data_IF_194897331920
#
_entry.id   IF_194897331920
#
_cell.length_a   1.000
_cell.length_b   1.000
_cell.length_c   1.000
_cell.angle_alpha   90.00
_cell.angle_beta   90.00
_cell.angle_gamma   90.00
#
_symmetry.space_group_name_H-M   'P 1'
#
loop_
_entity.id
_entity.type
_entity.pdbx_description
1 polymer ?
#
# COMPACT_ATOMS: atom_id res chain seq x y z
N UNK A 1 -1.95 12.98 10.82
CA UNK A 1 -1.51 13.71 10.18
C UNK A 1 -2.52 14.05 8.85
N UNK A 2 -2.80 15.42 8.66
CA UNK A 2 -3.68 15.34 7.40
C UNK A 2 -3.24 16.60 6.16
N UNK A 3 -3.73 15.96 4.72
CA UNK A 3 -3.31 16.61 3.84
C UNK A 3 -1.76 17.11 3.68
N UNK A 4 -1.07 16.32 3.60
CA UNK A 4 0.18 15.91 3.61
C UNK A 4 1.12 15.57 2.41
N UNK A 5 2.04 16.19 1.47
CA UNK A 5 2.00 15.61 -0.30
C UNK A 5 3.78 15.51 -0.08
N UNK A 6 4.34 14.58 -0.01
CA UNK A 6 6.02 14.19 -0.16
C UNK A 6 6.18 13.66 -2.10
N UNK A 7 6.51 14.17 -2.56
CA UNK A 7 7.08 14.10 -4.25
C UNK A 7 8.27 14.24 -4.26
N UNK A 8 9.17 13.08 -5.08
CA UNK A 8 10.69 12.80 -5.58
C UNK A 8 10.82 12.44 -4.86
N UNK A 9 10.44 11.16 -3.52
CA UNK A 9 10.67 10.58 -2.83
C UNK A 9 12.42 10.16 -3.06
N UNK A 10 13.63 9.83 -3.25
CA UNK A 10 14.72 9.16 -2.90
C UNK A 10 15.29 8.68 -1.46
N UNK A 11 14.50 7.86 -1.20
CA UNK A 11 15.25 7.26 0.04
C UNK A 11 15.94 5.98 0.02
N UNK A 12 17.27 5.95 0.86
CA UNK A 12 18.35 4.77 0.77
C UNK A 12 18.34 4.52 1.73
N UNK A 13 17.65 3.28 2.08
CA UNK A 13 17.55 2.44 3.85
C UNK A 13 19.10 1.40 3.61
N UNK A 14 20.17 1.54 4.45
CA UNK A 14 20.89 0.24 4.35
C UNK A 14 21.41 0.40 6.04
N UNK A 15 22.13 -0.93 6.03
CA UNK A 15 22.91 -1.31 7.07
C UNK A 15 23.95 -1.49 6.67
N UNK A 16 25.07 -0.82 8.00
CA UNK A 16 26.80 -1.54 7.59
C UNK A 16 27.17 -2.61 8.21
N UNK A 17 26.06 -4.21 7.89
CA UNK A 17 26.26 -5.39 8.42
C UNK A 17 25.80 -5.95 9.88
N UNK A 18 25.76 -4.75 10.86
CA UNK A 18 25.29 -4.91 12.45
C UNK A 18 23.42 -5.39 12.13
N UNK A 19 23.46 -6.14 12.82
CA UNK A 19 21.71 -6.91 12.98
C UNK A 19 21.07 -5.57 13.52
N UNK A 20 20.14 -4.72 12.98
CA UNK A 20 19.22 -3.83 13.07
C UNK A 20 18.20 -4.49 13.45
N UNK A 21 17.22 -3.54 14.60
CA UNK A 21 16.20 -4.41 14.86
C UNK A 21 15.43 -4.00 13.96
N UNK A 22 14.28 -4.67 13.62
CA UNK A 22 13.09 -4.42 12.85
C UNK A 22 12.96 -3.47 12.66
N UNK A 23 13.08 -2.72 11.45
CA UNK A 23 13.06 -1.48 10.85
C UNK A 23 11.84 -0.99 10.43
N UNK A 24 10.83 -0.54 10.23
CA UNK A 24 9.60 0.31 9.86
C UNK A 24 10.51 1.61 8.76
N UNK A 25 10.24 1.51 7.19
CA UNK A 25 10.34 2.23 6.25
C UNK A 25 8.88 2.55 5.93
N UNK A 26 8.49 3.58 5.80
CA UNK A 26 7.57 4.24 5.02
C UNK A 26 8.14 5.41 4.33
N UNK A 27 6.87 6.09 2.90
CA UNK A 27 7.48 7.05 2.16
C UNK A 27 6.78 7.97 3.00
N UNK A 28 6.23 7.77 3.99
CA UNK A 28 5.48 9.25 5.00
C UNK A 28 5.55 8.71 6.00
N UNK A 29 5.31 7.92 6.77
CA UNK A 29 5.44 7.33 7.96
C UNK A 29 5.91 5.82 8.19
N UNK A 30 7.31 6.08 8.88
CA UNK A 30 7.72 4.67 9.22
C UNK A 30 7.18 3.67 10.34
N UNK A 31 6.28 4.33 11.38
CA UNK A 31 5.55 3.68 12.16
C UNK A 31 4.34 4.58 12.82
N UNK A 32 3.33 4.13 12.10
CA UNK A 32 1.52 5.01 13.08
C UNK A 32 0.88 3.52 13.98
N UNK A 33 0.98 4.53 14.97
CA UNK A 33 0.58 3.46 16.30
C UNK A 33 -0.55 4.47 17.35
N UNK A 34 -1.10 3.85 18.01
CA UNK A 34 -1.96 4.43 19.33
C UNK A 34 -3.57 5.37 19.08
N UNK A 35 -4.05 4.99 18.16
CA UNK A 35 -5.64 5.62 17.85
C UNK A 35 -5.06 6.83 16.94
N UNK A 36 -4.32 6.68 16.19
CA UNK A 36 -3.66 8.19 14.78
C UNK A 36 -4.19 7.50 13.75
N UNK A 37 -4.55 8.76 12.96
CA UNK A 37 -4.89 8.80 11.34
C UNK A 37 -4.42 9.57 10.44
N UNK A 38 -4.32 8.71 9.63
CA UNK A 38 -3.47 9.80 8.36
C UNK A 38 -4.58 9.74 7.18
N UNK A 39 -4.70 11.48 7.10
CA UNK A 39 -5.71 11.25 5.53
C UNK A 39 -5.35 11.92 4.65
N UNK A 40 -5.95 12.56 3.04
CA UNK A 40 -5.58 13.13 2.06
C UNK A 40 -3.89 13.05 1.79
N UNK A 41 -3.57 12.48 2.18
CA UNK A 41 -2.18 12.50 2.30
C UNK A 41 -1.76 11.81 1.08
N UNK A 42 -0.40 12.17 0.41
CA UNK A 42 0.13 11.21 -0.46
C UNK A 42 1.93 11.48 -0.87
N UNK A 43 2.37 10.29 -1.28
CA UNK A 43 3.81 10.25 -1.41
C UNK A 43 3.84 9.49 -2.74
N UNK A 44 5.11 9.95 -3.56
CA UNK A 44 5.78 9.88 -4.68
C UNK A 44 6.83 9.50 -4.73
N UNK A 45 7.67 8.82 -5.50
CA UNK A 45 9.18 8.40 -5.54
C UNK A 45 10.12 6.83 -5.76
N UNK A 46 10.65 6.74 -5.03
CA UNK A 46 11.27 5.31 -4.90
C UNK A 46 11.82 5.35 -3.48
N UNK A 47 11.77 4.06 -2.47
CA UNK A 47 12.80 3.53 -1.59
C UNK A 47 13.66 2.16 -2.07
N UNK A 48 14.94 2.34 -2.00
CA UNK A 48 15.78 1.32 -2.05
C UNK A 48 16.46 1.05 -0.76
N UNK A 49 15.67 -0.41 -0.38
CA UNK A 49 16.09 -1.19 0.71
C UNK A 49 17.27 -2.02 0.72
N UNK A 50 17.98 -2.24 1.31
CA UNK A 50 19.24 -3.14 1.24
C UNK A 50 19.76 -3.79 2.73
N UNK A 51 18.76 -3.58 4.01
CA UNK A 51 19.04 -4.34 4.81
C UNK A 51 18.19 -6.10 5.39
N UNK A 52 18.70 -6.80 5.99
CA UNK A 52 17.88 -7.95 6.05
C UNK A 52 17.19 -8.25 6.71
N UNK A 53 16.27 -7.60 7.51
CA UNK A 53 15.09 -7.18 8.20
C UNK A 53 14.43 -6.06 8.13
N UNK A 54 12.73 -5.98 8.45
CA UNK A 54 12.41 -4.77 8.00
C UNK A 54 11.26 -4.95 7.54
N UNK A 55 9.88 -4.02 7.66
CA UNK A 55 8.56 -3.38 7.17
C UNK A 55 9.04 -2.39 6.31
N UNK A 56 8.53 -2.83 4.91
CA UNK A 56 8.76 -1.45 3.88
C UNK A 56 7.12 -1.20 3.44
N UNK A 57 6.93 -0.02 3.42
CA UNK A 57 5.88 0.33 2.79
C UNK A 57 6.16 1.60 1.75
N UNK A 58 5.36 1.74 0.65
CA UNK A 58 5.42 3.04 0.00
C UNK A 58 4.35 4.21 1.05
N UNK A 59 3.77 3.91 1.49
CA UNK A 59 3.02 5.11 2.45
C UNK A 59 3.59 5.02 3.65
N UNK A 60 3.42 3.55 4.83
CA UNK A 60 3.68 3.20 6.16
C UNK A 60 4.13 1.99 5.93
N UNK A 61 5.64 2.22 6.70
CA UNK A 61 6.54 0.70 6.94
C UNK A 61 5.35 -0.17 7.96
N UNK A 62 4.93 0.69 9.17
CA UNK A 62 4.15 -0.59 9.76
C UNK A 62 3.21 0.32 10.72
N UNK A 63 1.58 -0.03 10.14
CA UNK A 63 0.50 0.29 10.59
C UNK A 63 -0.30 -0.57 11.75
N UNK A 64 0.38 -0.01 13.24
CA UNK A 64 -0.32 -0.57 14.61
C UNK A 64 -1.53 -0.60 14.68
N UNK A 65 -1.96 -1.31 15.72
CA UNK A 65 -3.39 -1.50 15.86
C UNK A 65 -4.32 0.29 16.74
N UNK A 66 -5.42 -0.01 16.28
CA UNK A 66 -6.39 1.55 16.32
C UNK A 66 -5.94 2.45 15.46
N UNK A 67 -4.80 2.42 14.56
CA UNK A 67 -4.51 3.53 13.84
C UNK A 67 -5.13 3.16 12.10
N UNK A 68 -5.02 4.51 11.88
CA UNK A 68 -5.50 4.44 10.12
C UNK A 68 -5.60 4.99 9.32
N UNK A 69 -5.82 4.72 7.95
CA UNK A 69 -5.42 5.37 6.79
C UNK A 69 -6.51 5.31 5.69
N UNK A 70 -6.68 7.20 5.83
CA UNK A 70 -7.99 7.04 4.52
C UNK A 70 -7.69 8.23 3.74
N UNK A 71 -8.33 7.72 2.28
CA UNK A 71 -8.06 9.04 1.18
C UNK A 71 -6.72 9.38 0.76
N UNK A 72 -5.41 8.41 1.26
CA UNK A 72 -4.09 8.28 1.02
C UNK A 72 -3.92 7.42 -0.65
N UNK A 73 -3.00 8.21 -0.77
CA UNK A 73 -2.17 7.49 -2.06
C UNK A 73 -0.53 7.24 -1.87
N UNK A 74 -0.14 6.47 -2.41
CA UNK A 74 1.65 5.65 -2.77
C UNK A 74 1.91 6.04 -4.48
N UNK A 75 2.62 6.49 -4.63
CA UNK A 75 3.15 6.12 -5.97
C UNK A 75 4.82 5.80 -5.78
N UNK A 76 4.94 5.00 -5.47
CA UNK A 76 6.72 4.59 -4.81
C UNK A 76 7.10 3.66 -5.01
N UNK A 77 7.78 2.89 -5.91
CA UNK A 77 8.74 1.77 -5.88
C UNK A 77 9.10 1.66 -4.83
N UNK A 78 9.65 0.67 -4.77
CA UNK A 78 9.99 -0.37 -3.60
C UNK A 78 11.13 -1.34 -4.17
N UNK A 79 12.49 -0.97 -4.09
CA UNK A 79 13.44 -1.97 -4.25
C UNK A 79 14.20 -2.76 -3.45
N UNK A 80 13.78 -3.89 -2.66
CA UNK A 80 14.90 -4.88 -2.09
C UNK A 80 16.03 -5.45 -3.09
N UNK A 81 16.97 -4.42 -2.26
CA UNK A 81 18.92 -4.88 -3.04
C UNK A 81 19.13 -5.99 -2.33
N UNK A 82 18.93 -6.24 -1.07
CA UNK A 82 19.98 -7.47 0.05
C UNK A 82 19.33 -8.56 -0.13
N UNK A 83 19.51 -9.45 0.61
CA UNK A 83 19.33 -10.69 0.94
C UNK A 83 17.45 -11.16 1.13
N UNK A 84 16.83 -9.88 1.25
CA UNK A 84 14.97 -9.80 1.25
C UNK A 84 14.99 -10.80 2.77
N UNK A 85 15.48 -11.44 3.32
CA UNK A 85 14.92 -12.23 4.08
C UNK A 85 14.25 -11.56 5.07
N UNK A 86 13.22 -12.05 5.89
CA UNK A 86 12.56 -11.07 6.70
C UNK A 86 11.48 -9.87 6.58
N UNK A 87 12.25 -9.44 5.17
CA UNK A 87 11.61 -8.59 4.66
C UNK A 87 10.06 -8.33 3.97
N UNK A 88 9.02 -7.60 4.62
CA UNK A 88 7.81 -7.76 4.29
C UNK A 88 7.31 -6.08 3.40
N UNK A 89 7.32 -6.15 2.11
CA UNK A 89 7.22 -5.03 1.40
C UNK A 89 5.79 -4.87 0.82
N UNK A 90 5.09 -3.80 1.17
CA UNK A 90 3.87 -3.33 0.44
C UNK A 90 3.68 -1.78 -0.53
N UNK A 91 3.33 -1.88 -1.51
CA UNK A 91 2.88 -0.47 -1.83
C UNK A 91 2.62 0.44 -1.30
N UNK A 92 1.76 0.03 -0.43
CA UNK A 92 0.74 1.20 0.87
C UNK A 92 1.30 0.66 2.15
N UNK A 93 1.01 -0.17 2.57
CA UNK A 93 1.72 -0.49 4.08
C UNK A 93 3.00 -1.98 4.04
N UNK A 94 4.05 -1.85 4.57
CA UNK A 94 4.30 -2.96 4.74
C UNK A 94 3.90 -3.62 5.51
N UNK A 95 3.75 -3.57 6.84
CA UNK A 95 2.92 -4.75 7.72
C UNK A 95 1.59 -3.94 8.70
N UNK A 96 0.55 -4.38 8.31
CA UNK A 96 -0.67 -4.04 9.43
C UNK A 96 -0.60 -5.08 10.44
N UNK A 97 -0.84 -4.69 11.65
CA UNK A 97 -0.70 -5.22 12.97
C UNK A 97 -2.49 -4.67 13.79
N UNK A 98 -3.77 -4.95 13.09
CA UNK A 98 -4.65 -5.27 14.02
C UNK A 98 -4.65 -6.51 15.04
N UNK A 99 -5.16 -6.06 16.40
CA UNK A 99 -5.48 -6.79 17.46
C UNK A 99 -6.66 -6.92 17.64
N UNK A 100 -7.92 -6.12 16.96
CA UNK A 100 -9.06 -6.63 16.91
C UNK A 100 -9.90 -5.84 15.84
N UNK A 101 -11.06 -6.77 15.45
CA UNK A 101 -11.51 -6.71 13.95
C UNK A 101 -11.66 -5.06 13.52
N UNK A 102 -11.87 -4.38 14.69
CA UNK A 102 -13.02 -3.11 14.12
C UNK A 102 -11.80 -1.72 14.41
N UNK A 103 -10.43 -1.63 14.55
CA UNK A 103 -9.67 -0.93 15.18
C UNK A 103 -8.73 -0.33 14.37
N UNK A 104 -8.12 -1.34 13.40
CA UNK A 104 -7.36 -0.89 12.21
C UNK A 104 -7.72 -0.89 10.61
N UNK A 105 -7.82 0.07 10.46
CA UNK A 105 -8.50 0.56 9.11
C UNK A 105 -7.57 1.31 8.05
N UNK A 106 -8.09 0.48 6.51
CA UNK A 106 -7.78 1.67 5.30
C UNK A 106 -8.36 1.53 4.43
N UNK A 107 -8.67 2.86 4.52
CA UNK A 107 -10.24 2.98 3.48
C UNK A 107 -9.75 3.91 2.33
N UNK A 108 -10.50 3.67 0.97
CA UNK A 108 -10.03 4.94 0.08
C UNK A 108 -8.53 5.03 -0.28
N UNK A 109 -7.83 4.27 0.02
CA UNK A 109 -6.65 4.21 -0.37
C UNK A 109 -6.00 3.70 -1.09
N UNK A 110 -4.78 4.19 -2.31
CA UNK A 110 -4.17 3.32 -3.43
C UNK A 110 -2.41 3.37 -3.15
N UNK A 111 -1.93 2.43 -4.14
CA UNK A 111 -0.67 1.66 -4.29
C UNK A 111 -0.62 1.73 -6.07
N UNK A 112 0.56 2.67 -6.47
CA UNK A 112 0.64 2.46 -7.77
C UNK A 112 1.99 1.92 -8.23
N UNK A 113 3.09 2.36 -7.45
CA UNK A 113 3.93 1.98 -7.31
C UNK A 113 4.85 0.26 -7.56
N UNK A 114 6.20 0.05 -8.44
CA UNK A 114 6.33 -0.92 -8.44
C UNK A 114 7.10 -1.70 -6.95
N UNK A 115 7.00 -3.06 -6.70
CA UNK A 115 7.66 -3.65 -5.98
C UNK A 115 8.76 -4.85 -6.15
N UNK A 116 10.08 -4.65 -5.99
CA UNK A 116 11.20 -6.20 -6.49
C UNK A 116 11.69 -6.26 -5.23
N UNK A 117 12.48 -8.09 -5.20
CA UNK A 117 13.67 -8.18 -4.75
C UNK A 117 13.29 -8.87 -2.77
N UNK A 118 12.20 -8.46 -2.72
CA UNK A 118 11.17 -8.88 -1.39
C UNK A 118 11.27 -10.01 -0.93
N UNK A 119 11.04 -10.79 0.49
CA UNK A 119 10.31 -12.01 1.06
C UNK A 119 9.09 -12.05 0.68
N UNK A 120 8.44 -11.54 1.20
CA UNK A 120 6.94 -10.57 1.11
C UNK A 120 6.55 -10.08 0.52
N UNK A 121 5.96 -10.12 -0.55
CA UNK A 121 5.38 -8.27 -1.13
C UNK A 121 3.99 -8.83 -1.69
N UNK A 122 3.56 -7.88 -1.54
CA UNK A 122 2.01 -7.40 -1.59
C UNK A 122 1.51 -5.91 -2.32
N UNK A 123 1.54 -6.29 -3.78
CA UNK A 123 0.93 -4.77 -3.99
C UNK A 123 0.31 -3.48 -3.73
N UNK A 124 -0.86 -3.78 -2.29
CA UNK A 124 -1.17 -3.13 -1.10
C UNK A 124 -0.33 -3.29 -0.06
N UNK A 125 -0.39 -4.22 0.31
CA UNK A 125 -0.04 -4.27 1.78
C UNK A 125 0.95 -5.76 1.90
N UNK A 126 2.40 -5.96 2.15
CA UNK A 126 3.20 -7.14 2.77
C UNK A 126 2.46 -8.21 3.65
N UNK A 127 2.35 -7.42 4.34
CA UNK A 127 1.95 -8.61 5.43
C UNK A 127 0.87 -8.03 6.09
N UNK A 128 -0.44 -8.78 6.51
CA UNK A 128 -1.46 -8.31 7.39
C UNK A 128 -1.93 -9.45 8.40
N UNK A 129 -2.41 -9.12 9.90
CA UNK A 129 -2.53 -9.81 11.23
C UNK A 129 -4.01 -8.43 11.38
N UNK A 130 -5.13 -9.04 11.12
CA UNK A 130 -6.67 -8.73 11.60
C UNK A 130 -6.46 -7.05 11.25
N UNK A 131 -6.03 -6.81 9.75
CA UNK A 131 -6.32 -5.25 9.04
C UNK A 131 -7.68 -5.28 8.62
N UNK A 132 -8.46 -4.19 8.57
CA UNK A 132 -9.50 -3.64 7.57
C UNK A 132 -9.43 -3.54 6.16
N UNK A 133 -9.37 -3.28 5.28
CA UNK A 133 -8.81 -2.57 3.82
C UNK A 133 -10.84 -2.65 3.43
N UNK A 134 -10.72 -1.58 2.57
CA UNK A 134 -11.68 -1.11 1.94
C UNK A 134 -11.70 0.13 0.99
N UNK A 135 -12.31 -0.19 -0.29
CA UNK A 135 -12.11 0.27 -1.55
C UNK A 135 -11.02 1.03 -1.77
N UNK A 136 -9.92 0.02 -1.95
CA UNK A 136 -8.78 0.41 -1.91
C UNK A 136 -8.37 -0.33 -3.13
N UNK A 137 -7.11 0.46 -4.16
CA UNK A 137 -6.35 -0.28 -5.43
C UNK A 137 -4.79 -0.62 -5.01
N UNK A 138 -4.42 -1.49 -5.92
CA UNK A 138 -3.12 -1.64 -6.42
C UNK A 138 -2.59 -1.86 -7.75
N UNK A 139 -1.84 -0.93 -8.52
CA UNK A 139 -1.75 -1.15 -9.73
C UNK A 139 0.07 -1.71 -9.84
N UNK A 140 0.95 -1.46 -9.29
CA UNK A 140 2.00 -1.34 -9.29
C UNK A 140 2.52 -2.90 -9.19
N UNK A 141 3.38 -3.55 -10.02
CA UNK A 141 4.13 -4.89 -10.48
C UNK A 141 5.05 -5.53 -9.30
N UNK A 142 4.19 -6.69 -8.98
CA UNK A 142 5.38 -7.28 -8.00
C UNK A 142 6.45 -8.30 -8.79
N UNK A 143 7.54 -8.48 -8.51
CA UNK A 143 8.73 -9.40 -9.16
C UNK A 143 10.10 -9.42 -8.51
N UNK A 144 10.48 -10.47 -9.06
CA UNK A 144 12.17 -11.13 -8.22
C UNK A 144 11.38 -11.06 -6.41
N UNK A 145 10.57 -11.80 -5.97
CA UNK A 145 10.30 -11.79 -4.70
C UNK A 145 10.44 -13.47 -4.34
N UNK A 146 10.47 -13.37 -3.23
CA UNK A 146 10.44 -15.27 -2.64
C UNK A 146 8.68 -15.07 -2.73
N UNK A 147 7.87 -14.30 -1.67
CA UNK A 147 6.54 -14.98 -1.64
C UNK A 147 5.71 -13.30 -2.73
N UNK A 148 5.06 -13.28 -3.45
CA UNK A 148 4.39 -11.98 -4.19
C UNK A 148 2.93 -12.43 -4.39
N UNK A 149 2.44 -11.46 -4.61
CA UNK A 149 0.79 -11.19 -4.47
C UNK A 149 0.72 -9.90 -5.12
N UNK A 150 -0.31 -9.54 -5.49
CA UNK A 150 -0.78 -8.54 -6.75
C UNK A 150 -1.35 -7.40 -6.20
N UNK A 151 -1.94 -7.61 -4.68
CA UNK A 151 -2.51 -6.71 -3.73
C UNK A 151 -2.00 -7.22 -2.41
N UNK A 152 -2.37 -8.55 -1.95
CA UNK A 152 -2.07 -8.85 -0.76
C UNK A 152 -0.97 -10.42 -0.46
N UNK A 153 0.29 -9.49 -0.03
CA UNK A 153 1.61 -10.41 0.09
C UNK A 153 1.87 -11.67 1.43
N UNK A 154 1.25 -11.54 1.91
CA UNK A 154 0.59 -12.71 3.09
C UNK A 154 -0.10 -12.15 4.18
N UNK A 155 -1.23 -13.25 4.87
CA UNK A 155 -1.88 -13.43 5.78
C UNK A 155 -1.40 -14.46 6.75
N UNK A 156 -0.34 -13.51 7.89
CA UNK A 156 0.11 -14.64 8.95
C UNK A 156 -0.46 -13.87 9.82
N UNK A 157 -1.17 -14.19 10.61
CA UNK A 157 -2.01 -13.99 11.56
C UNK A 157 -1.58 -15.17 12.39
N UNK A 158 -0.68 -14.80 13.45
CA UNK A 158 -0.29 -15.99 14.12
C UNK A 158 -1.30 -16.39 15.73
N UNK A 159 -2.37 -15.44 15.63
CA UNK A 159 -3.48 -15.56 16.62
C UNK A 159 -4.88 -14.63 15.93
N UNK A 160 -6.15 -15.56 15.88
CA UNK A 160 -7.49 -15.34 15.74
C UNK A 160 -7.43 -13.65 15.41
N UNK A 161 -6.74 -13.36 14.84
CA UNK A 161 -7.09 -11.89 14.09
C UNK A 161 -7.60 -12.10 12.54
N UNK A 162 -8.93 -11.35 12.22
CA UNK A 162 -9.83 -11.91 11.07
C UNK A 162 -9.72 -10.70 10.54
N UNK A 163 -8.92 -9.81 9.41
CA UNK A 163 -9.80 -9.31 8.77
C UNK A 163 -10.32 -8.90 7.83
N UNK A 164 -10.69 -7.84 7.20
CA UNK A 164 -11.66 -8.16 6.01
C UNK A 164 -10.94 -7.47 4.73
N UNK A 165 -11.34 -8.16 3.80
CA UNK A 165 -10.62 -6.78 2.53
C UNK A 165 -12.03 -7.11 1.56
N UNK A 166 -12.03 -5.68 1.51
CA UNK A 166 -13.55 -5.27 0.27
C UNK A 166 -13.69 -4.86 -0.51
N UNK A 167 -14.46 -4.54 -1.65
CA UNK A 167 -14.18 -3.70 -3.01
C UNK A 167 -12.86 -3.40 -3.26
N UNK A 168 -11.79 -4.01 -3.30
CA UNK A 168 -10.44 -3.83 -3.73
C UNK A 168 -10.22 -4.55 -5.16
N UNK A 169 -9.56 -4.10 -5.57
CA UNK A 169 -9.01 -4.71 -6.78
C UNK A 169 -7.85 -4.49 -7.14
N UNK A 170 -6.56 -5.04 -8.09
CA UNK A 170 -5.17 -5.31 -8.12
C UNK A 170 -5.46 -5.10 -9.85
N UNK A 171 -4.12 -4.71 -10.70
CA UNK A 171 -4.21 -4.61 -12.28
C UNK A 171 -2.64 -5.06 -11.94
N UNK A 172 -1.76 -4.80 -11.07
CA UNK A 172 0.07 -5.34 -11.43
C UNK A 172 -0.27 -6.75 -11.77
N UNK A 173 1.20 -7.06 -12.44
CA UNK A 173 1.12 -8.48 -12.64
C UNK A 173 2.14 -8.99 -11.40
N UNK A 174 2.47 -10.27 -11.79
CA UNK A 174 3.35 -11.13 -10.26
C UNK A 174 3.77 -11.73 -11.34
N UNK A 175 5.74 -12.03 -11.21
CA UNK A 175 6.74 -12.23 -12.02
C UNK A 175 7.56 -12.65 -11.80
N UNK A 176 8.80 -13.26 -11.82
CA UNK A 176 10.08 -13.46 -11.17
C UNK A 176 9.76 -14.23 -9.77
N UNK A 177 8.82 -14.95 -9.05
CA UNK A 177 8.40 -15.24 -7.78
C UNK A 177 9.06 -16.64 -7.67
N UNK A 178 9.89 -16.77 -6.38
CA UNK A 178 10.95 -17.80 -6.30
C UNK A 178 9.96 -18.96 -5.44
N UNK A 179 9.16 -18.81 -4.98
CA UNK A 179 8.46 -19.47 -4.18
C UNK A 179 7.39 -19.65 -4.30
N UNK A 180 6.55 -18.69 -4.43
CA UNK A 180 4.41 -18.46 -4.02
C UNK A 180 4.42 -17.31 -4.74
N UNK A 181 3.30 -17.52 -5.93
CA UNK A 181 3.28 -16.24 -6.53
C UNK A 181 1.26 -16.28 -6.92
N UNK A 182 0.83 -15.21 -6.18
CA UNK A 182 -0.76 -15.04 -5.85
C UNK A 182 -1.34 -14.11 -6.99
N UNK A 183 -2.07 -14.54 -7.42
CA UNK A 183 -2.95 -13.56 -8.31
C UNK A 183 -3.42 -11.78 -7.39
N UNK A 184 -4.04 -11.94 -6.36
CA UNK A 184 -4.84 -11.48 -5.38
C UNK A 184 -3.67 -11.43 -4.03
N UNK A 185 -4.10 -12.23 -3.57
CA UNK A 185 -3.69 -12.25 -2.33
C UNK A 185 -2.90 -13.97 -1.99
N UNK A 186 -2.02 -13.67 -1.06
CA UNK A 186 -1.78 -15.36 -0.11
C UNK A 186 -2.56 -15.33 1.27
N UNK A 187 -3.54 -16.18 0.59
CA UNK A 187 -4.34 -16.80 1.84
C UNK A 187 -3.77 -18.00 2.59
N UNK A 188 -3.57 -17.96 3.72
CA UNK A 188 -3.15 -19.19 4.19
C UNK A 188 -4.50 -20.14 4.54
N UNK A 189 -3.82 -21.75 4.67
CA UNK A 189 -4.96 -22.30 4.68
C UNK A 189 -5.86 -22.28 5.78
N UNK A 190 -5.97 -21.21 6.86
CA UNK A 190 -6.58 -21.17 7.96
C UNK A 190 -7.90 -19.56 7.28
N UNK A 191 -7.78 -19.43 5.75
CA UNK A 191 -8.35 -18.01 5.78
C UNK A 191 -8.97 -16.96 6.47
N UNK A 192 -7.71 -16.59 7.28
CA UNK A 192 -8.18 -15.56 8.41
C UNK A 192 -8.93 -14.10 8.16
N UNK A 193 -8.35 -13.94 6.81
CA UNK A 193 -8.79 -12.70 6.09
C UNK A 193 -10.38 -13.16 5.00
N UNK A 194 -11.44 -12.01 5.45
CA UNK A 194 -11.72 -12.39 4.35
C UNK A 194 -12.53 -11.38 3.08
N UNK A 195 -12.11 -11.70 2.40
CA UNK A 195 -11.83 -11.20 0.67
C UNK A 195 -13.35 -11.22 0.18
N UNK A 196 -13.51 -9.95 -0.28
CA UNK A 196 -15.21 -9.88 -0.36
C UNK A 196 -15.13 -8.77 -1.53
N UNK A 197 -15.68 -8.90 -2.95
CA UNK A 197 -16.19 -8.07 -3.97
C UNK A 197 -14.66 -7.57 -4.05
N UNK A 198 -13.73 -8.64 -4.73
CA UNK A 198 -12.22 -8.00 -5.11
C UNK A 198 -12.33 -8.49 -6.27
N UNK A 199 -11.16 -7.71 -7.11
CA UNK A 199 -10.86 -7.95 -8.45
C UNK A 199 -9.36 -8.29 -8.40
N UNK A 200 -9.05 -9.30 -9.72
CA UNK A 200 -7.70 -8.91 -10.22
C UNK A 200 -7.37 -8.73 -11.65
N UNK A 201 -6.37 -8.68 -12.12
CA UNK A 201 -6.15 -8.86 -13.76
C UNK A 201 -6.26 -10.22 -13.56
N UNK A 202 -6.74 -10.45 -15.03
CA UNK A 202 -6.66 -11.80 -15.81
C UNK A 202 -5.55 -12.22 -16.12
N UNK A 203 -4.77 -11.40 -16.88
CA UNK A 203 -2.67 -11.37 -17.38
C UNK A 203 -2.50 -12.17 -16.17
N UNK A 204 -2.77 -11.98 -15.21
CA UNK A 204 -1.87 -12.82 -13.71
C UNK A 204 -2.07 -14.05 -13.62
N UNK A 205 -0.76 -15.01 -14.35
CA UNK A 205 -1.46 -16.44 -14.21
C UNK A 205 -1.08 -16.48 -13.15
N UNK A 206 -0.65 -15.89 -11.80
CA UNK A 206 -0.30 -16.51 -10.50
C UNK A 206 -1.47 -17.73 -9.87
N UNK A 207 -1.52 -18.55 -8.99
CA UNK A 207 -2.28 -18.68 -8.38
C UNK A 207 -3.57 -18.74 -8.04
N UNK A 208 -4.43 -18.45 -8.06
CA UNK A 208 -5.98 -17.79 -8.07
C UNK A 208 -6.05 -18.20 -6.09
N UNK A 209 -6.39 -17.05 -6.00
CA UNK A 209 -7.12 -17.24 -4.30
C UNK A 209 -8.51 -17.19 -4.64
N UNK A 210 -9.65 -18.32 -4.34
CA UNK A 210 -10.81 -18.45 -4.95
C UNK A 210 -11.70 -17.56 -4.50
N UNK A 211 -11.59 -16.66 -3.63
CA UNK A 211 -11.66 -15.10 -2.87
C UNK A 211 -12.07 -14.09 -3.50
N UNK A 212 -11.31 -13.81 -4.88
CA UNK A 212 -11.33 -13.05 -5.74
C UNK A 212 -11.64 -13.50 -7.19
N UNK A 213 -12.14 -12.16 -7.69
CA UNK A 213 -12.22 -12.53 -9.45
C UNK A 213 -11.78 -12.41 -10.28
N UNK A 214 -11.23 -12.97 -11.07
CA UNK A 214 -10.37 -12.49 -12.49
C UNK A 214 -11.32 -11.67 -13.82
N UNK A 215 -10.93 -9.96 -13.96
CA UNK A 215 -11.15 -9.47 -15.02
C UNK A 215 -10.21 -9.19 -15.79
N UNK A 216 -10.35 -8.62 -17.05
CA UNK A 216 -9.84 -8.08 -17.95
C UNK A 216 -9.51 -6.50 -17.33
N UNK A 217 -8.07 -5.97 -18.12
CA UNK A 217 -8.10 -4.89 -17.72
C UNK A 217 -9.40 -4.02 -18.17
N UNK A 218 -9.73 -4.20 -19.73
CA UNK A 218 -11.37 -3.73 -20.38
C UNK A 218 -12.25 -3.28 -19.84
N UNK A 219 -12.55 -4.72 -19.10
CA UNK A 219 -13.39 -4.85 -18.33
C UNK A 219 -13.46 -4.11 -16.96
N UNK A 220 -12.37 -3.90 -16.66
CA UNK A 220 -12.34 -3.14 -15.57
C UNK A 220 -12.10 -1.62 -16.10
N UNK A 221 -12.52 -1.03 -17.42
CA UNK A 221 -12.73 0.37 -17.53
C UNK A 221 -13.85 0.47 -17.29
N UNK A 222 -14.80 -0.52 -17.77
CA UNK A 222 -16.31 -0.34 -17.97
C UNK A 222 -17.30 0.46 -16.42
N UNK A 223 -18.10 0.80 -17.50
CA UNK A 223 -19.39 1.59 -16.19
C UNK A 223 -20.17 0.55 -15.08
N UNK A 224 -20.30 -1.14 -16.01
CA UNK A 224 -20.35 -1.63 -15.15
C UNK A 224 -19.31 -2.01 -14.11
N UNK A 225 -18.24 -1.89 -14.30
CA UNK A 225 -17.39 -2.49 -13.36
C UNK A 225 -17.23 -1.06 -12.12
N UNK A 226 -17.67 0.26 -12.74
CA UNK A 226 -17.63 1.13 -11.84
C UNK A 226 -18.88 1.26 -10.33
N UNK A 227 -20.11 0.05 -11.37
CA UNK A 227 -21.41 0.45 -11.04
C UNK A 227 -20.87 -1.16 -9.45
N UNK A 228 -20.42 -1.68 -9.88
CA UNK A 228 -20.07 -2.64 -8.95
C UNK A 228 -19.42 -2.87 -7.85
N UNK A 229 -18.14 -1.91 -7.88
CA UNK A 229 -17.39 -1.42 -6.93
C UNK A 229 -18.11 -0.27 -6.03
N UNK A 230 -18.82 0.25 -6.50
CA UNK A 230 -19.57 1.47 -5.94
C UNK A 230 -20.81 0.78 -4.91
N UNK A 231 -21.66 -0.39 -6.02
CA UNK A 231 -22.77 -0.63 -4.85
C UNK A 231 -23.86 0.54 -4.53
N UNK A 232 -24.08 0.73 -3.32
CA UNK A 232 -24.88 1.45 -2.71
C UNK A 232 -23.84 2.72 -2.96
N UNK A 233 -22.48 3.10 -2.58
CA UNK A 233 -21.71 3.87 -2.49
C UNK A 233 -21.12 4.77 -3.76
N UNK A 234 -21.22 5.81 -3.35
CA UNK A 234 -19.83 6.60 -4.78
C UNK A 234 -19.31 6.97 -4.32
N UNK A 235 -18.09 6.25 -4.03
CA UNK A 235 -16.75 5.97 -3.38
C UNK A 235 -15.64 6.14 -4.63
N UNK A 236 -16.14 5.21 -5.82
CA UNK A 236 -15.13 5.16 -7.01
C UNK A 236 -15.54 5.97 -7.93
N UNK A 237 -14.83 6.75 -8.75
CA UNK A 237 -14.65 7.73 -9.94
C UNK A 237 -14.17 6.91 -10.93
N UNK A 238 -15.38 6.91 -12.35
CA UNK A 238 -14.42 6.58 -13.62
C UNK A 238 -13.47 7.83 -13.66
N UNK A 239 -12.27 6.98 -14.68
CA UNK A 239 -11.03 7.41 -15.12
C UNK A 239 -10.87 7.78 -16.21
N UNK A 240 -10.93 8.20 -17.73
CA UNK A 240 -10.83 8.43 -18.82
C UNK A 240 -9.90 7.10 -19.57
N UNK A 241 -9.86 6.20 -20.21
CA UNK A 241 -8.66 5.24 -20.71
C UNK A 241 -8.13 4.54 -19.28
N UNK A 242 -8.73 4.72 -18.18
CA UNK A 242 -8.13 4.16 -17.00
C UNK A 242 -8.86 3.39 -16.24
N UNK A 243 -8.66 2.30 -15.23
CA UNK A 243 -9.70 1.88 -14.39
C UNK A 243 -9.76 2.59 -13.05
N UNK A 244 -11.23 2.26 -12.45
CA UNK A 244 -11.72 3.56 -11.76
C UNK A 244 -10.79 3.60 -10.49
N UNK A 245 -11.33 5.01 -9.76
CA UNK A 245 -9.96 5.17 -8.62
C UNK A 245 -11.04 5.60 -7.61
N UNK A 246 -10.71 4.99 -6.22
CA UNK A 246 -10.98 5.54 -5.22
C UNK A 246 -10.62 6.40 -4.49
N UNK A 247 -10.69 7.12 -3.63
CA UNK A 247 -10.09 8.42 -2.68
C UNK A 247 -10.80 9.41 -3.20
N UNK A 248 -10.72 10.61 -3.04
CA UNK A 248 -10.81 11.86 -3.69
C UNK A 248 -9.11 12.14 -4.29
N UNK A 249 -9.27 12.17 -5.48
CA UNK A 249 -8.43 13.09 -5.67
C UNK A 249 -8.26 14.12 -5.29
N UNK A 250 -7.62 14.89 -4.14
CA UNK A 250 -7.99 16.59 -3.61
C UNK A 250 -8.38 16.91 -4.82
N UNK A 251 -9.62 17.79 -4.29
CA UNK A 251 -10.73 18.40 -5.52
C UNK A 251 -9.81 19.63 -6.00
N UNK A 252 -8.92 19.51 -5.33
CA UNK A 252 -8.10 20.91 -5.53
C UNK A 252 -6.14 20.91 -5.31
N UNK A 253 -5.51 19.79 -6.54
CA UNK A 253 -4.21 20.10 -6.64
C UNK A 253 -3.64 21.43 -6.68
N UNK A 254 -4.61 22.39 -7.15
CA UNK A 254 -4.99 23.71 -7.94
C UNK A 254 -4.24 24.30 -6.35
N UNK A 255 -4.84 24.28 -5.26
CA UNK A 255 -4.85 25.21 -4.20
C UNK A 255 -3.28 24.37 -3.36
N UNK A 256 -2.98 22.75 -3.48
CA UNK A 256 -1.63 22.56 -2.81
C UNK A 256 -0.63 23.24 -4.00
N UNK A 257 -0.82 23.52 -4.93
CA UNK A 257 0.26 23.69 -6.26
C UNK A 257 0.37 24.98 -5.88
N UNK A 258 -0.64 25.93 -5.86
CA UNK A 258 -0.66 27.72 -5.16
C UNK A 258 -0.01 27.30 -3.80
N UNK A 259 -0.22 27.26 -2.72
CA UNK A 259 0.57 27.26 -1.67
C UNK A 259 1.78 26.65 -2.12
N UNK A 260 2.18 25.77 -2.32
CA UNK A 260 3.41 25.15 -3.04
C UNK A 260 4.37 27.02 -4.07
N UNK A 261 3.40 26.98 -4.94
CA UNK A 261 4.03 28.23 -5.66
C UNK A 261 4.06 29.32 -5.17
N UNK A 262 3.75 29.48 -3.83
CA UNK A 262 4.14 30.87 -2.70
C UNK A 262 5.04 30.33 -1.67
N UNK A 263 5.83 29.24 -1.67
CA UNK A 263 6.63 29.02 -0.94
C UNK A 263 7.84 29.70 -1.72
N UNK A 264 8.78 30.89 -1.30
CA UNK A 264 10.18 30.93 -1.92
C UNK A 264 10.61 30.05 -2.19
N UNK A 265 11.34 30.47 -3.39
CA UNK A 265 12.58 28.98 -3.77
C UNK A 265 13.87 28.88 -2.92
N UNK A 266 13.68 29.96 -2.12
CA UNK A 266 14.71 29.90 -1.06
C UNK A 266 14.14 29.36 0.44
N UNK A 267 14.77 28.02 0.28
CA UNK A 267 14.17 27.62 1.68
C UNK A 267 15.02 28.18 2.68
N UNK A 268 15.99 28.70 2.88
CA UNK A 268 17.03 29.25 3.57
C UNK A 268 16.00 30.08 4.82
N UNK A 269 15.13 30.84 4.79
CA UNK A 269 13.78 31.07 5.67
C UNK A 269 13.44 30.22 6.67
N UNK A 270 13.21 28.72 6.44
CA UNK A 270 13.40 27.94 7.40
C UNK A 270 14.25 27.37 8.36
N UNK A 271 14.68 28.39 9.25
CA UNK A 271 15.60 27.93 9.98
C UNK A 271 15.29 27.03 10.95
N UNK A 272 16.00 26.29 11.37
CA UNK A 272 15.85 25.23 12.67
C UNK A 272 15.11 25.97 13.76
N UNK A 273 14.73 26.93 14.01
CA UNK A 273 14.58 28.25 15.54
C UNK A 273 13.37 28.07 14.61
N UNK A 274 12.71 28.34 13.28
CA UNK A 274 11.83 28.50 12.63
C UNK A 274 10.52 27.16 13.18
N UNK A 275 10.96 26.10 12.55
CA UNK A 275 10.48 24.66 13.17
C UNK A 275 10.56 24.12 14.23
N UNK A 276 11.38 24.31 15.23
CA UNK A 276 10.67 23.99 16.50
C UNK A 276 9.58 24.88 17.49
N UNK A 277 9.28 25.68 16.57
CA UNK A 277 8.33 26.12 17.42
C UNK A 277 6.67 26.19 16.58
N UNK A 278 6.55 24.91 15.69
CA UNK A 278 5.59 24.16 15.01
C UNK A 278 5.05 22.93 15.77
#
# INVERSE_FOLDING_TARGET
IVNCTVIGLDMKAGSDGSYVALNSIGGLVGIQDGDTTVSHSRVSGKIEESTKKGNVGGFVGTLAKGSSAKYCGADVSVEVTGNGRGIAVGGFVGIGNGVTIDETLIENCYATGNITGAEYAGGFVGNISGLNISNCYAKGDVSNCFVGASFLGTDAASNNYYGTVKNCYATGLVSDISSSAYAFAMQDTMKRSTIQNCYYNIQNTAKNTESAASLTIDDMKTDSFLNVLNGSSNVWTKRDNDTPACGAEPADYSNVYEVLGNIPADLSIYTDESVANL
#
